data_IF_899459600473
#
_entry.id   IF_899459600473
#
_cell.length_a   1.000
_cell.length_b   1.000
_cell.length_c   1.000
_cell.angle_alpha   90.00
_cell.angle_beta   90.00
_cell.angle_gamma   90.00
#
_symmetry.space_group_name_H-M   'P 1'
#
loop_
_entity.id
_entity.type
_entity.pdbx_description
1 polymer ?
#
# COMPACT_ATOMS: atom_id res chain seq x y z
N UNK A 1 25.87 -0.83 0.14
CA UNK A 1 25.56 -1.47 1.35
C UNK A 1 24.54 0.25 2.02
N UNK A 2 23.98 -0.47 3.15
CA UNK A 2 23.04 0.67 3.78
C UNK A 2 23.49 -0.05 5.37
N UNK A 3 23.42 1.81 6.25
CA UNK A 3 23.86 1.54 7.46
C UNK A 3 22.66 2.42 8.27
N UNK A 4 22.34 1.79 9.25
CA UNK A 4 21.68 2.86 10.41
C UNK A 4 22.71 2.95 11.56
N UNK A 5 22.63 4.07 11.85
CA UNK A 5 23.57 4.63 13.28
C UNK A 5 22.49 4.73 14.46
N UNK A 6 22.46 3.78 15.13
CA UNK A 6 21.71 4.19 16.91
C UNK A 6 22.72 4.38 17.98
N UNK A 7 22.43 5.64 18.65
CA UNK A 7 23.12 6.35 19.55
C UNK A 7 24.41 6.59 18.61
N UNK A 8 25.75 7.43 19.05
CA UNK A 8 27.02 7.03 18.67
C UNK A 8 27.73 6.04 18.78
N UNK A 9 27.11 5.05 19.45
CA UNK A 9 27.66 4.05 19.64
C UNK A 9 27.82 2.93 19.00
N UNK A 10 26.72 2.51 18.25
CA UNK A 10 26.07 1.11 17.55
C UNK A 10 26.15 1.76 15.87
N UNK A 11 26.98 1.23 15.10
CA UNK A 11 26.56 1.02 13.16
C UNK A 11 26.04 -0.49 13.11
N UNK A 12 24.66 -0.44 12.67
CA UNK A 12 24.25 -1.43 11.93
C UNK A 12 23.97 -1.56 10.53
N UNK A 13 24.95 -2.55 9.75
CA UNK A 13 24.84 -2.52 8.45
C UNK A 13 24.30 -3.59 7.66
N UNK A 14 23.62 -3.55 6.66
CA UNK A 14 23.16 -4.24 5.97
C UNK A 14 24.26 -4.31 4.00
N UNK A 15 24.32 -5.53 3.80
CA UNK A 15 25.04 -5.60 2.63
C UNK A 15 24.11 -6.20 1.81
N UNK A 16 23.95 -5.11 1.02
CA UNK A 16 22.56 -5.22 0.17
C UNK A 16 23.21 -5.67 -1.69
N UNK A 17 22.71 -6.09 -2.20
CA UNK A 17 23.04 -5.62 -4.04
C UNK A 17 22.51 -4.91 -4.08
N UNK A 18 23.06 -4.29 -5.49
CA UNK A 18 23.15 -3.16 -5.89
C UNK A 18 21.71 -2.62 -6.94
N UNK A 19 21.13 -4.02 -7.20
CA UNK A 19 19.67 -3.94 -7.48
C UNK A 19 18.39 -3.55 -6.39
N UNK A 20 19.06 -4.55 -5.15
CA UNK A 20 17.97 -3.98 -4.09
C UNK A 20 17.40 -2.67 -3.50
N UNK A 21 16.17 -2.67 -3.62
CA UNK A 21 15.30 -1.80 -2.98
C UNK A 21 15.76 -1.18 -1.87
N UNK A 22 16.72 -0.28 -1.84
CA UNK A 22 17.37 0.80 -0.48
C UNK A 22 16.69 1.52 -0.15
N UNK A 23 14.92 1.78 -0.06
CA UNK A 23 14.29 1.65 0.57
C UNK A 23 14.05 1.15 1.82
N UNK A 24 12.84 0.34 1.34
CA UNK A 24 12.74 -0.93 1.89
C UNK A 24 13.32 -1.62 2.97
N UNK A 25 14.68 -1.58 2.47
CA UNK A 25 15.57 -2.54 3.16
C UNK A 25 16.34 -1.22 4.18
N UNK A 26 16.12 -0.09 4.15
CA UNK A 26 16.25 0.70 5.52
C UNK A 26 15.38 0.78 6.28
N UNK A 27 14.11 0.52 6.19
CA UNK A 27 12.69 0.65 6.50
C UNK A 27 12.80 -0.67 7.91
N UNK A 28 13.81 -1.63 7.07
CA UNK A 28 13.70 -3.31 7.51
C UNK A 28 15.00 -3.05 8.67
N UNK A 29 16.04 -2.66 8.20
CA UNK A 29 17.21 -2.51 8.55
C UNK A 29 17.23 -1.55 10.31
N UNK A 30 16.11 -0.14 10.07
CA UNK A 30 15.89 0.28 11.13
C UNK A 30 14.93 -0.57 11.97
N UNK A 31 13.76 -1.10 11.78
CA UNK A 31 13.08 -2.01 12.77
C UNK A 31 14.36 -3.03 13.61
N UNK A 32 14.74 -3.80 12.76
CA UNK A 32 15.51 -4.60 13.38
C UNK A 32 16.73 -3.88 13.98
N UNK A 33 17.28 -3.08 14.05
CA UNK A 33 18.50 -2.22 14.99
C UNK A 33 17.57 -1.72 15.99
N UNK A 34 16.24 -1.36 16.04
CA UNK A 34 15.34 -1.22 17.42
C UNK A 34 15.11 -2.61 17.88
N UNK A 35 14.77 -3.54 16.96
CA UNK A 35 14.65 -4.92 17.84
C UNK A 35 15.58 -5.63 18.69
N UNK A 36 16.82 -5.31 18.24
CA UNK A 36 17.91 -6.00 18.49
C UNK A 36 18.55 -4.93 20.13
N UNK A 37 18.29 -3.80 19.40
CA UNK A 37 18.84 -2.50 20.82
C UNK A 37 18.07 -2.84 22.06
N UNK A 38 16.69 -3.07 21.86
CA UNK A 38 15.76 -3.07 22.37
C UNK A 38 15.85 -4.68 23.56
N UNK A 39 16.38 -5.58 23.20
CA UNK A 39 16.72 -6.53 23.68
C UNK A 39 17.60 -6.94 24.21
N UNK A 40 19.20 -6.63 23.62
CA UNK A 40 20.09 -6.41 23.83
C UNK A 40 21.25 -5.64 24.32
N UNK A 41 20.51 -4.46 24.59
CA UNK A 41 21.44 -2.95 24.50
C UNK A 41 22.44 -3.36 25.89
N UNK A 42 22.67 -4.15 27.09
CA UNK A 42 22.77 -4.57 28.53
C UNK A 42 23.94 -5.42 27.85
N UNK A 43 23.70 -6.51 26.95
CA UNK A 43 24.81 -7.56 26.92
C UNK A 43 25.66 -6.89 25.68
N UNK A 44 25.38 -6.04 24.94
CA UNK A 44 26.65 -5.19 24.21
C UNK A 44 27.10 -3.95 25.15
N UNK A 45 26.51 -3.64 26.36
CA UNK A 45 27.68 -2.96 27.01
C UNK A 45 28.59 -3.53 27.97
N UNK A 46 28.97 -5.10 27.90
CA UNK A 46 29.62 -5.67 28.79
C UNK A 46 30.54 -5.14 28.00
N UNK A 47 31.92 -5.94 29.33
CA UNK A 47 33.23 -5.83 28.44
C UNK A 47 33.61 -6.72 27.47
N UNK A 48 33.44 -7.83 27.73
CA UNK A 48 33.24 -9.02 26.81
C UNK A 48 32.38 -9.35 26.29
N UNK A 49 31.70 -9.35 25.51
CA UNK A 49 30.02 -9.51 24.45
C UNK A 49 30.16 -11.09 24.17
N UNK A 50 29.31 -11.78 24.95
CA UNK A 50 28.83 -12.73 24.51
C UNK A 50 28.03 -12.97 23.37
N UNK A 51 28.77 -13.95 22.54
CA UNK A 51 27.85 -13.75 20.63
C UNK A 51 26.88 -14.77 20.63
N UNK A 52 26.86 -16.30 21.42
CA UNK A 52 25.89 -17.03 21.43
C UNK A 52 24.00 -16.42 21.92
N UNK A 53 24.48 -15.55 22.89
CA UNK A 53 23.51 -14.45 23.23
C UNK A 53 22.59 -14.14 22.31
N UNK A 54 23.36 -13.61 20.96
CA UNK A 54 22.46 -12.95 19.99
C UNK A 54 22.05 -14.67 18.85
N UNK A 55 22.34 -15.50 19.09
CA UNK A 55 22.13 -16.71 17.89
C UNK A 55 20.22 -16.48 17.98
N UNK A 56 19.72 -16.39 18.40
CA UNK A 56 18.39 -16.40 18.42
C UNK A 56 17.75 -15.10 18.19
N UNK A 57 18.25 -14.16 17.57
CA UNK A 57 17.76 -13.14 16.68
C UNK A 57 18.03 -12.88 15.32
N UNK A 58 18.38 -14.22 14.82
CA UNK A 58 18.61 -14.94 13.77
C UNK A 58 16.99 -15.05 12.98
N UNK A 59 16.10 -15.68 14.24
CA UNK A 59 14.95 -16.38 13.97
C UNK A 59 13.85 -15.17 13.49
N UNK A 60 14.06 -13.70 14.15
CA UNK A 60 13.60 -12.59 14.23
C UNK A 60 13.79 -11.70 12.94
N UNK A 61 15.38 -11.84 12.46
CA UNK A 61 15.60 -11.49 11.30
C UNK A 61 15.21 -11.96 9.93
N UNK A 62 14.81 -13.36 10.38
CA UNK A 62 14.20 -14.06 9.40
C UNK A 62 12.62 -13.83 9.27
N UNK A 63 12.01 -13.97 10.37
CA UNK A 63 10.20 -13.29 10.45
C UNK A 63 10.09 -12.32 9.95
N UNK A 64 10.98 -10.85 10.25
CA UNK A 64 10.88 -9.74 9.44
C UNK A 64 10.75 -9.64 8.15
N UNK A 65 12.14 -10.94 7.38
CA UNK A 65 11.90 -10.61 6.20
C UNK A 65 10.64 -11.24 5.21
N UNK A 66 10.57 -12.64 6.17
CA UNK A 66 9.06 -13.13 5.80
C UNK A 66 8.44 -12.46 5.48
N UNK A 67 7.52 -11.63 6.26
CA UNK A 67 6.65 -10.61 6.56
C UNK A 67 6.80 -9.62 5.13
N UNK A 68 8.04 -8.93 5.36
CA UNK A 68 8.11 -7.81 4.46
C UNK A 68 8.03 -8.42 2.80
N UNK A 69 8.55 -9.97 2.68
CA UNK A 69 8.09 -10.63 1.68
C UNK A 69 6.93 -10.86 0.65
N UNK A 70 6.28 -10.84 2.15
CA UNK A 70 4.50 -11.38 1.86
C UNK A 70 3.95 -10.07 1.47
N UNK A 71 4.63 -8.63 2.14
CA UNK A 71 3.70 -7.87 1.80
C UNK A 71 4.40 -7.14 0.60
N UNK A 72 5.65 -6.94 0.07
CA UNK A 72 5.96 -6.79 -1.32
C UNK A 72 5.34 -7.32 -2.58
N UNK A 73 4.91 -9.09 -2.58
CA UNK A 73 4.55 -10.25 -3.32
C UNK A 73 2.73 -9.21 -3.72
N UNK A 74 2.02 -8.58 -2.39
CA UNK A 74 0.58 -8.52 -2.25
C UNK A 74 1.29 -7.40 -2.84
N UNK A 75 1.54 -6.07 -2.63
CA UNK A 75 1.67 -4.81 -3.48
C UNK A 75 2.04 -4.69 -4.53
N UNK A 76 3.34 -5.59 -5.12
CA UNK A 76 3.56 -5.61 -6.35
C UNK A 76 2.34 -6.29 -7.81
N UNK A 77 1.37 -6.94 -6.92
CA UNK A 77 0.06 -7.71 -7.78
C UNK A 77 -0.46 -6.67 -7.69
N UNK A 78 -1.05 -5.15 -6.73
CA UNK A 78 -1.92 -4.01 -6.88
C UNK A 78 -2.29 -3.67 -8.44
N UNK A 79 -3.18 -2.74 -8.62
CA UNK A 79 -3.66 -1.93 -9.73
C UNK A 79 -3.46 -0.51 -9.04
N UNK A 80 -3.66 0.21 -10.68
CA UNK A 80 -4.24 1.84 -9.54
C UNK A 80 -5.22 1.84 -9.49
N UNK A 81 -6.25 0.90 -9.49
CA UNK A 81 -7.41 0.78 -8.75
C UNK A 81 -8.01 0.46 -7.77
N UNK A 82 -7.11 0.59 -6.53
CA UNK A 82 -7.25 0.30 -5.62
C UNK A 82 -6.97 1.39 -4.45
N UNK A 83 -7.71 0.92 -3.42
CA UNK A 83 -8.32 2.51 -2.32
C UNK A 83 -6.82 2.31 -0.92
N UNK A 84 -6.36 3.08 -1.23
CA UNK A 84 -4.79 2.91 0.32
C UNK A 84 -6.32 4.09 1.45
N UNK A 85 -5.80 3.30 2.98
CA UNK A 85 -6.27 3.48 3.75
C UNK A 85 -5.61 4.05 4.88
N UNK A 86 -5.25 4.71 5.26
CA UNK A 86 -4.33 4.84 6.83
C UNK A 86 -5.03 4.43 8.29
N UNK A 87 -4.29 3.87 9.09
CA UNK A 87 -4.48 2.93 10.07
C UNK A 87 -4.04 3.89 11.02
N UNK A 88 -5.16 4.88 11.65
CA UNK A 88 -4.39 5.97 12.13
C UNK A 88 -4.17 6.06 13.05
N UNK A 89 -4.56 5.06 14.25
CA UNK A 89 -4.14 4.29 15.35
C UNK A 89 -2.70 3.76 15.57
N UNK A 90 -2.07 3.01 14.24
CA UNK A 90 -1.05 2.59 14.28
C UNK A 90 0.08 4.05 13.26
N UNK A 91 -0.88 5.03 12.50
CA UNK A 91 0.51 6.39 12.58
C UNK A 91 0.78 6.92 13.90
N UNK A 92 -0.43 7.10 14.78
CA UNK A 92 -0.17 7.73 15.99
C UNK A 92 0.88 7.51 16.84
N UNK A 93 0.45 6.04 16.82
CA UNK A 93 1.25 5.66 17.62
C UNK A 93 3.51 5.71 16.89
N UNK A 94 3.58 5.41 15.72
CA UNK A 94 4.59 5.48 14.61
C UNK A 94 5.47 6.87 15.03
N UNK A 95 4.44 7.60 15.19
CA UNK A 95 4.58 9.12 15.25
C UNK A 95 4.99 9.53 16.47
N UNK A 96 4.53 9.10 17.74
CA UNK A 96 4.73 9.31 19.00
C UNK A 96 6.50 8.46 19.04
N UNK A 97 6.41 7.11 18.55
CA UNK A 97 7.29 6.45 19.25
C UNK A 97 8.79 7.20 18.40
N UNK A 98 9.15 8.17 17.75
CA UNK A 98 9.98 8.71 17.42
C UNK A 98 10.49 8.29 15.79
N UNK A 99 10.17 9.36 14.99
CA UNK A 99 10.85 9.56 14.16
C UNK A 99 10.17 9.03 12.43
N UNK A 100 8.83 8.58 12.72
CA UNK A 100 8.19 7.82 11.38
C UNK A 100 8.19 9.41 9.95
N UNK A 101 7.45 10.23 10.82
CA UNK A 101 8.16 11.25 9.61
C UNK A 101 9.32 11.52 9.46
N UNK A 102 10.27 12.18 9.88
CA UNK A 102 11.44 12.32 9.48
C UNK A 102 11.92 11.41 8.74
N UNK A 103 11.68 9.77 9.00
CA UNK A 103 11.87 8.68 8.33
C UNK A 103 11.92 9.00 6.88
N UNK A 104 10.23 9.59 6.79
CA UNK A 104 9.29 9.49 5.65
C UNK A 104 10.24 10.94 4.58
N UNK A 105 10.29 11.68 5.36
CA UNK A 105 11.00 13.07 4.73
C UNK A 105 12.27 12.84 4.52
N UNK A 106 13.20 11.78 5.42
CA UNK A 106 14.38 11.61 4.59
C UNK A 106 14.47 10.30 3.35
N UNK A 107 13.51 9.86 3.29
CA UNK A 107 13.09 8.86 2.33
C UNK A 107 12.42 9.04 0.75
N UNK A 108 11.27 9.98 1.06
CA UNK A 108 10.93 10.89 0.30
C UNK A 108 10.50 11.91 -0.08
N UNK A 109 11.15 12.68 1.07
CA UNK A 109 11.23 14.13 0.91
C UNK A 109 10.32 14.52 0.87
N UNK A 110 9.16 15.64 0.69
CA UNK A 110 8.01 16.42 0.76
C UNK A 110 7.22 16.10 -0.38
N UNK A 111 7.11 14.95 -1.18
CA UNK A 111 6.34 14.23 -1.95
C UNK A 111 5.80 13.18 -1.05
N UNK A 112 6.58 12.52 0.09
CA UNK A 112 5.92 11.46 0.44
C UNK A 112 4.83 12.25 1.74
N UNK A 113 5.10 13.29 2.30
CA UNK A 113 4.05 14.02 3.14
C UNK A 113 2.98 13.94 1.80
N UNK A 114 2.83 14.69 0.78
CA UNK A 114 1.86 14.97 -0.09
C UNK A 114 0.81 13.97 -0.28
N UNK A 115 1.91 12.77 -0.63
CA UNK A 115 1.42 11.72 -0.81
C UNK A 115 0.55 11.15 0.69
N UNK A 116 0.74 10.97 1.39
CA UNK A 116 0.48 10.66 3.05
C UNK A 116 -0.84 11.31 3.17
N UNK A 117 -1.18 12.41 3.01
CA UNK A 117 -2.14 13.81 3.00
C UNK A 117 -3.55 13.11 2.41
N UNK A 118 -2.54 12.83 0.89
CA UNK A 118 -3.60 12.58 -0.28
C UNK A 118 -4.58 11.12 0.10
N UNK A 119 -4.24 10.62 0.74
CA UNK A 119 -5.17 8.79 1.54
C UNK A 119 -5.63 9.34 2.61
N UNK A 120 -7.16 9.45 1.79
CA UNK A 120 -8.17 9.59 2.67
C UNK A 120 -9.21 8.34 2.86
N UNK A 121 -8.93 7.09 1.97
CA UNK A 121 -9.95 6.59 2.30
C UNK A 121 -10.81 6.39 0.93
N UNK A 122 -10.82 7.03 0.47
CA UNK A 122 -11.78 7.18 -0.91
C UNK A 122 -10.93 7.06 -2.10
N UNK A 123 -9.85 8.00 -2.24
CA UNK A 123 -9.10 7.76 -3.01
C UNK A 123 -8.25 7.11 -3.68
N UNK A 124 -8.35 6.24 -5.20
CA UNK A 124 -7.70 5.19 -5.81
C UNK A 124 -6.50 6.09 -5.70
N UNK A 125 -4.86 4.82 -6.18
CA UNK A 125 -3.78 5.04 -6.56
C UNK A 125 -3.89 6.15 -8.11
N UNK A 126 -4.91 5.60 -8.80
CA UNK A 126 -4.99 6.55 -9.93
C UNK A 126 -5.32 7.51 -9.89
N UNK A 127 -6.66 8.14 -9.13
CA UNK A 127 -6.77 9.48 -8.34
C UNK A 127 -6.04 10.51 -7.62
N UNK A 128 -5.29 9.78 -6.71
CA UNK A 128 -4.43 10.22 -6.49
C UNK A 128 -2.97 10.72 -7.31
N UNK A 129 -2.70 9.82 -8.46
CA UNK A 129 -1.25 10.21 -8.79
C UNK A 129 -2.15 11.24 -10.28
N UNK A 130 -3.06 11.64 -10.41
CA UNK A 130 -3.71 12.29 -11.62
C UNK A 130 -4.05 13.67 -10.59
N UNK A 131 -4.22 13.76 -9.61
CA UNK A 131 -4.73 15.15 -8.64
C UNK A 131 -3.17 15.62 -8.19
N UNK A 132 -2.16 14.95 -7.87
CA UNK A 132 -1.06 15.23 -7.34
C UNK A 132 0.22 15.61 -9.03
N UNK A 133 -0.18 15.04 -9.63
CA UNK A 133 0.49 15.11 -11.08
C UNK A 133 2.05 14.53 -10.83
N UNK A 134 2.22 13.25 -10.62
CA UNK A 134 3.29 12.73 -9.98
C UNK A 134 2.83 11.51 -11.09
N UNK A 135 4.08 10.78 -11.31
CA UNK A 135 4.23 9.37 -11.51
C UNK A 135 3.85 8.33 -10.74
N UNK A 136 2.89 7.45 -10.91
CA UNK A 136 2.36 6.02 -10.62
C UNK A 136 3.67 5.22 -9.66
N UNK A 137 4.66 5.24 -10.45
CA UNK A 137 5.91 4.34 -9.45
C UNK A 137 5.95 4.74 -8.19
N UNK A 138 6.13 6.08 -8.33
CA UNK A 138 6.24 7.21 -7.11
C UNK A 138 5.40 7.25 -5.61
N UNK A 139 4.04 7.12 -6.44
CA UNK A 139 3.10 6.76 -5.31
C UNK A 139 3.24 5.50 -4.72
N UNK A 140 3.06 4.21 -5.93
CA UNK A 140 3.11 3.30 -5.19
C UNK A 140 4.58 2.90 -4.48
N UNK A 141 5.32 3.17 -4.40
CA UNK A 141 7.02 3.26 -3.74
C UNK A 141 6.45 3.71 -2.47
N UNK A 142 5.62 4.94 -2.24
CA UNK A 142 5.08 5.77 -0.78
C UNK A 142 4.19 4.32 -0.40
N UNK A 143 3.34 3.90 -0.90
CA UNK A 143 2.07 3.01 -0.57
C UNK A 143 3.03 1.34 0.18
N UNK A 144 3.66 1.64 -0.78
CA UNK A 144 4.90 0.34 -0.51
C UNK A 144 5.49 0.70 1.26
N UNK A 145 6.08 1.73 1.11
CA UNK A 145 6.89 1.63 2.59
C UNK A 145 5.60 1.80 3.58
N UNK A 146 4.41 2.64 3.18
CA UNK A 146 3.67 2.65 4.40
C UNK A 146 2.58 1.42 4.68
N UNK A 147 2.60 0.48 3.84
CA UNK A 147 2.03 -0.85 4.04
C UNK A 147 3.03 -2.03 4.68
N UNK A 148 4.21 -1.75 4.10
CA UNK A 148 5.49 -2.27 5.11
C UNK A 148 5.11 -1.73 6.69
N UNK A 149 5.36 -0.67 6.89
CA UNK A 149 5.17 0.26 7.93
C UNK A 149 3.80 -0.42 8.91
N UNK A 150 3.33 -0.92 8.09
CA UNK A 150 1.77 -1.46 9.17
C UNK A 150 0.88 -0.76 9.01
N UNK A 151 0.92 0.66 8.86
CA UNK A 151 0.47 2.06 8.72
C UNK A 151 -0.68 2.15 7.41
N UNK A 152 -0.93 0.79 6.52
CA UNK A 152 -1.76 1.06 5.55
C UNK A 152 -2.87 -0.11 5.60
N UNK A 153 -3.98 -0.03 5.21
CA UNK A 153 -4.69 -1.43 4.17
C UNK A 153 -5.23 -0.70 3.18
N UNK A 154 -5.37 -1.55 2.29
CA UNK A 154 -5.64 -1.41 1.21
C UNK A 154 -6.75 -2.33 0.72
N UNK A 155 -7.84 -2.14 -0.12
CA UNK A 155 -9.09 -2.60 -0.56
C UNK A 155 -9.45 -2.35 -2.18
N UNK A 156 -9.70 -3.13 -2.91
CA UNK A 156 -9.62 -3.40 -4.33
C UNK A 156 -11.85 -2.46 -4.43
N UNK A 157 -11.75 -1.81 -5.39
CA UNK A 157 -12.94 -1.08 -5.75
C UNK A 157 -13.66 -2.27 -6.46
N UNK A 158 -14.69 -2.20 -6.33
CA UNK A 158 -15.89 -3.11 -6.74
C UNK A 158 -16.65 -2.33 -7.12
N UNK A 159 -17.36 -2.40 -8.55
CA UNK A 159 -18.47 -1.53 -8.74
C UNK A 159 -20.01 -2.43 -8.79
N UNK A 160 -20.44 -1.78 -8.35
CA UNK A 160 -22.32 -1.88 -8.05
C UNK A 160 -22.70 -1.38 -8.95
N UNK A 161 -23.60 -1.66 -10.35
CA UNK A 161 -24.51 -0.90 -10.92
C UNK A 161 -26.14 -1.19 -10.69
N UNK A 162 -26.61 -0.41 -9.84
CA UNK A 162 -27.83 -0.62 -9.44
C UNK A 162 -29.23 0.18 -10.45
N UNK A 163 -29.87 -1.57 -10.28
CA UNK A 163 -31.04 -0.99 -11.10
C UNK A 163 -31.21 -0.51 -13.23
N UNK A 164 -31.60 -1.68 -13.55
CA UNK A 164 -31.83 -1.49 -14.92
C UNK A 164 -32.99 -1.16 -14.74
N UNK A 165 -33.43 -0.04 -14.13
CA UNK A 165 -34.71 0.39 -14.56
C UNK A 165 -34.91 1.77 -15.84
N UNK A 166 -36.11 1.62 -16.05
CA UNK A 166 -36.46 3.30 -17.10
C UNK A 166 -35.78 4.26 -16.96
N UNK A 167 -35.17 4.94 -16.00
CA UNK A 167 -34.94 5.63 -15.55
C UNK A 167 -33.39 5.98 -15.84
N UNK A 168 -32.52 4.35 -15.36
CA UNK A 168 -31.11 4.27 -15.94
C UNK A 168 -31.17 4.43 -17.34
N UNK A 169 -31.98 4.00 -18.18
CA UNK A 169 -31.80 4.11 -19.56
C UNK A 169 -31.81 5.70 -19.98
N UNK A 170 -33.19 6.50 -19.38
CA UNK A 170 -33.48 8.17 -19.41
C UNK A 170 -32.00 8.53 -19.06
N UNK A 171 -31.02 8.53 -18.46
CA UNK A 171 -30.08 8.97 -18.03
C UNK A 171 -28.81 8.60 -18.84
N UNK A 172 -28.67 7.04 -19.40
CA UNK A 172 -27.94 7.36 -20.48
C UNK A 172 -28.00 7.97 -21.68
N UNK A 173 -29.47 7.91 -21.60
CA UNK A 173 -29.88 9.62 -23.25
C UNK A 173 -29.27 10.79 -22.73
N UNK A 174 -29.74 11.00 -21.34
CA UNK A 174 -29.40 12.49 -21.24
C UNK A 174 -27.73 12.66 -21.18
N UNK A 175 -27.28 12.13 -20.50
CA UNK A 175 -25.49 12.35 -20.29
C UNK A 175 -24.61 12.02 -21.69
N UNK A 176 -25.58 11.65 -22.88
CA UNK A 176 -24.83 11.48 -24.20
C UNK A 176 -23.49 11.02 -24.43
N UNK A 177 -23.71 9.35 -23.74
CA UNK A 177 -22.31 8.05 -23.81
C UNK A 177 -22.24 7.54 -25.23
N UNK A 178 -20.78 7.69 -25.90
CA UNK A 178 -20.48 7.58 -27.10
C UNK A 178 -20.86 5.67 -27.01
N UNK A 179 -21.41 5.80 -28.48
CA UNK A 179 -21.92 4.02 -28.48
C UNK A 179 -20.89 2.90 -28.51
N UNK A 180 -19.51 3.40 -28.27
CA UNK A 180 -18.37 2.64 -27.65
C UNK A 180 -18.55 2.23 -26.15
N UNK A 181 -18.63 3.34 -25.43
CA UNK A 181 -19.00 3.58 -23.78
C UNK A 181 -20.01 3.02 -23.49
N UNK A 182 -21.23 3.32 -24.22
CA UNK A 182 -22.61 2.41 -24.14
C UNK A 182 -22.79 1.12 -24.17
N UNK A 183 -21.90 0.38 -25.27
CA UNK A 183 -21.74 -0.99 -25.60
C UNK A 183 -20.73 -1.74 -24.41
N UNK A 184 -19.56 -1.22 -24.13
CA UNK A 184 -18.94 -1.64 -22.79
C UNK A 184 -19.58 -1.66 -21.61
N UNK A 185 -20.81 -0.21 -21.24
CA UNK A 185 -21.18 -0.56 -20.42
C UNK A 185 -22.25 -1.66 -20.06
N UNK A 186 -23.41 -1.91 -20.83
CA UNK A 186 -24.36 -2.83 -21.08
C UNK A 186 -23.82 -4.48 -20.80
N UNK A 187 -22.17 -4.81 -21.60
CA UNK A 187 -21.68 -5.66 -20.77
C UNK A 187 -21.44 -6.07 -19.33
N UNK A 188 -21.16 -4.75 -18.65
CA UNK A 188 -20.25 -4.85 -17.87
C UNK A 188 -21.50 -4.65 -16.84
N UNK A 189 -22.67 -4.60 -17.03
CA UNK A 189 -23.47 -4.39 -15.79
C UNK A 189 -23.90 -5.72 -15.04
N UNK A 190 -23.73 -6.92 -15.93
CA UNK A 190 -24.15 -8.62 -14.98
C UNK A 190 -22.27 -8.84 -14.22
N UNK A 191 -21.84 -8.06 -14.42
CA UNK A 191 -20.14 -8.02 -13.63
C UNK A 191 -19.91 -7.38 -12.65
N UNK A 192 -20.42 -6.16 -12.64
CA UNK A 192 -20.23 -4.97 -11.64
C UNK A 192 -21.66 -5.56 -10.64
N UNK A 193 -21.66 -6.34 -9.54
CA UNK A 193 -22.01 -6.75 -8.36
C UNK A 193 -21.84 -6.29 -7.48
N UNK A 194 -20.28 -6.03 -7.16
CA UNK A 194 -19.65 -5.26 -5.86
C UNK A 194 -19.23 -6.58 -5.37
N UNK A 195 -18.92 -7.90 -5.96
CA UNK A 195 -17.82 -8.66 -5.82
C UNK A 195 -16.44 -8.81 -6.64
N UNK A 196 -16.75 -8.28 -7.63
CA UNK A 196 -15.53 -8.12 -8.21
C UNK A 196 -14.72 -6.70 -8.39
N UNK A 197 -14.20 -6.94 -8.34
CA UNK A 197 -12.63 -5.22 -8.79
C UNK A 197 -12.60 -5.45 -9.90
N UNK A 198 -12.76 -3.61 -10.21
CA UNK A 198 -12.25 -3.14 -11.54
C UNK A 198 -11.38 -3.99 -12.80
N UNK A 199 -10.76 -4.81 -12.19
CA UNK A 199 -9.27 -5.04 -13.03
C UNK A 199 -9.81 -6.52 -13.44
N UNK A 200 -10.58 -7.01 -12.72
CA UNK A 200 -10.97 -8.20 -12.61
C UNK A 200 -12.68 -8.88 -13.60
N UNK A 201 -13.72 -7.43 -13.58
CA UNK A 201 -14.55 -7.21 -14.82
C UNK A 201 -14.01 -6.73 -16.19
N UNK A 202 -12.75 -5.24 -16.03
CA UNK A 202 -11.96 -5.30 -17.53
C UNK A 202 -11.29 -6.04 -18.12
N UNK A 203 -11.06 -7.22 -17.05
CA UNK A 203 -10.08 -8.61 -18.09
C UNK A 203 -10.98 -9.74 -18.38
N UNK A 204 -12.20 -9.79 -17.60
CA UNK A 204 -13.09 -10.29 -18.82
C UNK A 204 -13.89 -10.02 -20.07
N UNK A 205 -14.15 -8.56 -19.77
CA UNK A 205 -14.62 -8.00 -20.70
C UNK A 205 -14.05 -7.74 -21.78
N UNK A 206 -12.49 -7.86 -21.75
CA UNK A 206 -11.71 -7.46 -22.68
C UNK A 206 -11.10 -6.17 -23.17
N UNK A 207 -10.92 -5.36 -22.19
CA UNK A 207 -11.10 -3.85 -22.18
C UNK A 207 -9.87 -3.59 -20.86
N UNK A 208 -8.94 -2.62 -20.87
CA UNK A 208 -8.18 -1.67 -19.83
C UNK A 208 -9.08 -1.54 -18.38
N UNK A 209 -8.52 -1.59 -17.59
CA UNK A 209 -9.62 -1.35 -16.07
C UNK A 209 -9.16 0.57 -16.16
N UNK A 210 -8.17 1.06 -17.21
CA UNK A 210 -8.68 2.41 -17.34
C UNK A 210 -10.26 2.88 -18.13
N UNK A 211 -10.16 2.18 -19.23
CA UNK A 211 -11.57 2.77 -19.92
C UNK A 211 -12.80 1.93 -19.54
N UNK A 212 -12.70 1.08 -18.34
CA UNK A 212 -13.83 0.68 -17.53
C UNK A 212 -14.04 1.62 -16.23
N UNK A 213 -13.19 2.14 -16.09
CA UNK A 213 -13.25 3.31 -14.78
C UNK A 213 -13.62 4.35 -15.03
N UNK A 214 -13.03 4.82 -16.17
CA UNK A 214 -13.38 6.41 -16.41
C UNK A 214 -14.61 6.42 -16.95
N UNK A 215 -15.21 5.08 -17.90
CA UNK A 215 -17.09 4.83 -18.13
C UNK A 215 -17.72 5.17 -16.76
N UNK A 216 -17.32 3.93 -15.90
CA UNK A 216 -18.29 4.03 -14.81
C UNK A 216 -18.03 5.35 -13.71
N UNK A 217 -17.09 5.88 -14.19
CA UNK A 217 -16.69 7.28 -13.12
C UNK A 217 -17.94 8.07 -14.09
N UNK A 218 -18.19 8.41 -15.15
CA UNK A 218 -18.83 9.39 -15.75
C UNK A 218 -20.82 9.10 -15.31
N UNK A 219 -20.59 8.00 -14.70
CA UNK A 219 -22.27 7.37 -14.53
C UNK A 219 -22.56 7.70 -12.74
N UNK A 220 -21.39 8.53 -12.21
CA UNK A 220 -21.56 9.49 -10.71
C UNK A 220 -22.20 8.50 -10.05
N UNK A 221 -23.51 8.94 -9.81
CA UNK A 221 -24.22 8.29 -8.27
C UNK A 221 -25.01 6.85 -9.15
N UNK A 222 -24.45 6.60 -10.27
CA UNK A 222 -25.29 5.49 -10.70
C UNK A 222 -24.36 4.27 -10.64
N UNK A 223 -23.25 4.62 -10.08
CA UNK A 223 -22.34 3.26 -9.59
C UNK A 223 -21.96 3.65 -7.92
N UNK A 224 -22.07 2.23 -7.25
CA UNK A 224 -22.02 2.48 -6.26
C UNK A 224 -20.56 1.56 -6.14
N UNK A 225 -19.40 1.56 -4.96
CA UNK A 225 -18.85 1.29 -4.81
C UNK A 225 -18.44 0.74 -3.59
N UNK A 226 -18.58 -0.82 -3.81
CA UNK A 226 -18.17 -1.71 -2.17
C UNK A 226 -16.21 -2.06 -2.47
N UNK A 227 -15.88 -2.28 -1.27
CA UNK A 227 -14.56 -2.09 -0.95
C UNK A 227 -14.18 -3.52 -0.38
N UNK A 228 -13.50 -3.97 -1.29
CA UNK A 228 -13.07 -5.64 -0.79
C UNK A 228 -11.41 -5.47 -0.10
N UNK A 229 -11.26 -5.72 1.07
CA UNK A 229 -10.06 -5.01 1.97
C UNK A 229 -8.84 -6.35 1.18
N UNK A 230 -7.54 -6.17 0.49
CA UNK A 230 -6.97 -7.17 0.82
C UNK A 230 -6.50 -7.68 1.55
N UNK A 231 -6.41 -8.85 1.94
CA UNK A 231 -5.69 -9.93 2.99
C UNK A 231 -4.47 -9.52 2.93
N UNK A 232 -3.86 -9.68 4.18
CA UNK A 232 -2.12 -10.09 4.33
C UNK A 232 -1.25 -8.61 4.36
N UNK A 233 -2.01 -7.40 4.28
CA UNK A 233 -1.63 -6.56 4.62
C UNK A 233 -1.29 -5.68 6.18
N UNK A 234 -1.66 -7.10 6.65
CA UNK A 234 -2.66 -6.56 8.25
C UNK A 234 -2.19 -6.96 9.39
N UNK A 235 -1.68 -8.48 9.30
CA UNK A 235 -1.30 -9.69 10.09
C UNK A 235 -0.18 -9.20 10.54
N UNK A 236 0.47 -8.81 11.83
CA UNK A 236 1.45 -9.13 12.72
C UNK A 236 1.79 -10.44 12.45
N UNK A 237 2.67 -11.15 12.49
CA UNK A 237 3.26 -12.45 12.98
C UNK A 237 2.94 -12.27 14.89
N UNK A 238 2.14 -13.35 14.89
CA UNK A 238 1.71 -13.52 16.16
C UNK A 238 2.88 -14.23 17.05
N UNK A 239 3.17 -13.47 18.20
CA UNK A 239 4.53 -13.88 18.94
C UNK A 239 3.53 -14.97 19.81
N UNK A 240 3.74 -16.01 19.35
CA UNK A 240 3.60 -17.29 20.00
C UNK A 240 4.85 -17.57 20.72
#
# INVERSE_FOLDING_TARGET
MLYEQFNPDFLFIFLVDNHASKKVLRAILRELSRKFMARYETELRMEIPILDVFEDFSNEVRGVFLYYEGVLIIISNLSAYVIPTVRKEVLDVAIRTGGFLDELHRDFGSLGARILTSIDGDSSIHSITRKLNIEEDAVAEVIEYLAIRGVLRIAKMCPIIEGEDTRFNAFLDLIGLPSKEYQLLERAKHLCNGERSVVDVSDRLGVTAESLFEVLSKLGTEVDWSYIEVSGLADEPTAD
#
